data_IF_420496379973
#
_entry.id   IF_420496379973
#
_cell.length_a   1.000
_cell.length_b   1.000
_cell.length_c   1.000
_cell.angle_alpha   90.00
_cell.angle_beta   90.00
_cell.angle_gamma   90.00
#
_symmetry.space_group_name_H-M   'P 1'
#
loop_
_entity.id
_entity.type
_entity.pdbx_description
1 polymer ?
#
# COMPACT_ATOMS: atom_id res chain seq x y z
N UNK A 1 4.87 15.65 -15.03
CA UNK A 1 4.03 16.41 -15.31
C UNK A 1 3.18 16.87 -14.13
N UNK A 2 2.93 18.30 -14.41
CA UNK A 2 2.01 19.14 -13.40
C UNK A 2 0.52 19.11 -13.54
N UNK A 3 0.12 18.73 -12.51
CA UNK A 3 -1.73 18.44 -12.64
C UNK A 3 -2.11 19.80 -11.33
N UNK A 4 -3.09 20.68 -11.94
CA UNK A 4 -3.39 21.42 -11.13
C UNK A 4 -4.69 20.96 -9.92
N UNK A 5 -4.46 20.41 -9.30
CA UNK A 5 -5.30 19.79 -8.10
C UNK A 5 -5.57 21.05 -7.32
N UNK A 6 -7.07 21.00 -6.82
CA UNK A 6 -8.12 21.83 -5.87
C UNK A 6 -8.02 20.85 -4.58
N UNK A 7 -7.08 21.29 -3.58
CA UNK A 7 -6.72 20.32 -2.54
C UNK A 7 -7.06 21.37 -1.28
N UNK A 8 -7.81 20.67 -0.30
CA UNK A 8 -7.49 21.41 0.93
C UNK A 8 -6.83 21.70 1.79
N UNK A 9 -6.23 23.52 1.59
CA UNK A 9 -4.89 23.50 2.06
C UNK A 9 -4.97 22.75 4.02
N UNK A 10 -5.57 22.90 4.77
CA UNK A 10 -5.81 22.01 5.80
C UNK A 10 -5.64 20.69 5.78
N UNK A 11 -5.71 19.73 5.29
CA UNK A 11 -6.05 18.56 5.19
C UNK A 11 -4.26 18.45 4.42
N UNK A 12 -3.69 19.22 3.24
CA UNK A 12 -2.57 19.06 2.96
C UNK A 12 -1.75 19.58 4.24
N UNK A 13 -2.05 20.76 4.63
CA UNK A 13 -0.69 21.55 5.81
C UNK A 13 -0.77 19.77 6.78
N UNK A 14 -2.03 18.97 7.40
CA UNK A 14 -2.02 18.31 8.02
C UNK A 14 -1.19 17.03 7.37
N UNK A 15 -1.38 16.67 6.77
CA UNK A 15 -0.13 15.58 5.48
C UNK A 15 0.63 15.63 5.97
N UNK A 16 1.42 17.07 5.39
CA UNK A 16 2.44 17.45 5.61
C UNK A 16 3.26 17.36 6.68
N UNK A 17 2.95 17.97 8.22
CA UNK A 17 2.96 17.95 9.01
C UNK A 17 3.25 16.49 9.74
N UNK A 18 2.73 15.53 9.71
CA UNK A 18 2.60 13.72 9.73
C UNK A 18 3.25 13.16 8.66
N UNK A 19 4.05 14.16 7.26
CA UNK A 19 4.71 13.15 6.74
C UNK A 19 6.44 13.64 6.87
N UNK A 20 7.03 12.71 6.54
CA UNK A 20 8.51 13.24 6.34
C UNK A 20 9.08 13.44 5.32
N UNK A 21 8.05 14.49 4.30
CA UNK A 21 8.34 14.64 2.76
C UNK A 21 8.39 16.46 2.73
N UNK A 22 9.68 16.46 1.88
CA UNK A 22 9.63 17.93 2.17
C UNK A 22 8.76 19.11 1.22
N UNK A 23 7.79 18.65 -0.26
CA UNK A 23 7.03 18.64 -0.91
C UNK A 23 5.93 18.48 -0.81
N UNK A 24 4.68 18.95 -1.39
CA UNK A 24 3.76 18.78 -1.49
C UNK A 24 3.09 17.58 -2.89
N UNK A 25 3.93 17.86 -3.62
CA UNK A 25 4.01 17.17 -4.75
C UNK A 25 4.88 15.85 -4.53
N UNK A 26 5.72 15.86 -3.90
CA UNK A 26 6.71 14.27 -3.43
C UNK A 26 5.43 13.61 -2.36
N UNK A 27 4.89 14.56 -1.62
CA UNK A 27 4.09 13.81 -0.51
C UNK A 27 2.55 13.28 -1.43
N UNK A 28 1.91 14.08 -1.85
CA UNK A 28 0.89 13.70 -2.75
C UNK A 28 1.34 12.11 -3.92
N UNK A 29 2.42 12.30 -4.60
CA UNK A 29 2.65 10.93 -5.24
C UNK A 29 2.80 9.82 -4.47
N UNK A 30 3.54 9.94 -3.50
CA UNK A 30 3.55 8.64 -1.84
C UNK A 30 2.03 8.56 -1.89
N UNK A 31 1.30 9.17 -1.47
CA UNK A 31 0.05 8.95 -0.48
C UNK A 31 -0.85 8.11 -2.09
N UNK A 32 -0.69 8.81 -2.87
CA UNK A 32 -1.64 8.48 -4.27
C UNK A 32 -0.91 6.49 -4.58
N UNK A 33 0.48 6.50 -4.54
CA UNK A 33 1.20 5.00 -4.27
C UNK A 33 0.69 3.82 -3.18
N UNK A 34 0.58 4.51 -2.09
CA UNK A 34 0.18 4.29 -0.70
C UNK A 34 -1.70 3.89 -0.92
N UNK A 35 -2.33 4.66 -1.63
CA UNK A 35 -3.44 4.39 -1.69
C UNK A 35 -4.28 3.38 -2.61
N UNK A 36 -3.09 2.84 -4.05
CA UNK A 36 -3.28 2.08 -5.01
C UNK A 36 -2.88 1.12 -4.21
N UNK A 37 -1.69 0.85 -3.58
CA UNK A 37 -1.02 -0.42 -2.91
C UNK A 37 -2.36 -1.04 -2.19
N UNK A 38 -2.86 -0.16 -0.98
CA UNK A 38 -3.80 -0.68 -0.28
C UNK A 38 -4.97 -1.59 -0.94
N UNK A 39 -5.51 -0.88 -2.10
CA UNK A 39 -6.49 -1.40 -2.77
C UNK A 39 -6.07 -2.72 -3.47
N UNK A 40 -4.91 -2.67 -3.78
CA UNK A 40 -4.13 -3.96 -4.36
C UNK A 40 -3.84 -5.04 -3.87
N UNK A 41 -4.20 -4.62 -2.40
CA UNK A 41 -3.92 -5.47 -0.78
C UNK A 41 -5.30 -6.26 -1.02
N UNK A 42 -6.30 -5.70 -0.62
CA UNK A 42 -7.64 -6.10 -0.86
C UNK A 42 -7.82 -7.05 -1.90
N UNK A 43 -7.27 -7.14 -2.81
CA UNK A 43 -7.53 -8.28 -4.09
C UNK A 43 -7.24 -9.30 -3.50
N UNK A 44 -6.29 -9.74 -2.23
CA UNK A 44 -5.62 -11.15 -1.43
C UNK A 44 -6.97 -11.43 -1.14
N UNK A 45 -8.34 -10.80 -1.09
CA UNK A 45 -9.38 -11.25 -0.95
C UNK A 45 -9.82 -12.33 -1.59
N UNK A 46 -9.99 -11.78 -2.77
CA UNK A 46 -10.63 -12.52 -4.41
C UNK A 46 -9.70 -13.98 -4.18
N UNK A 47 -9.00 -14.07 -3.72
CA UNK A 47 -7.77 -15.39 -3.74
C UNK A 47 -8.07 -16.41 -2.50
N UNK A 48 -9.04 -16.09 -2.06
CA UNK A 48 -9.32 -16.91 -0.95
C UNK A 48 -10.43 -18.12 -1.62
N UNK A 49 -10.06 -19.73 -1.49
CA UNK A 49 -11.05 -20.05 -1.77
C UNK A 49 -10.62 -20.48 -3.54
N UNK A 50 -9.69 -19.95 -4.09
CA UNK A 50 -9.17 -20.03 -5.40
C UNK A 50 -7.73 -21.07 -5.47
N UNK A 51 -7.23 -21.01 -4.49
CA UNK A 51 -5.70 -21.86 -4.60
C UNK A 51 -5.60 -23.11 -3.83
N UNK A 52 -5.53 -23.77 -4.13
CA UNK A 52 -5.61 -25.49 -4.23
C UNK A 52 -3.99 -25.11 -3.67
N UNK A 53 -4.33 -26.26 -2.69
CA UNK A 53 -2.71 -26.31 -1.92
C UNK A 53 -2.76 -27.78 -2.06
N UNK A 54 -1.51 -28.53 -2.39
CA UNK A 54 -1.05 -29.67 -2.20
C UNK A 54 -1.07 -29.97 -1.07
N UNK A 55 -2.01 -31.59 -1.36
CA UNK A 55 -1.82 -32.38 0.29
C UNK A 55 -0.30 -32.42 1.03
N UNK A 56 0.72 -32.70 0.61
CA UNK A 56 1.44 -33.00 1.02
C UNK A 56 2.55 -31.66 0.78
N UNK A 57 2.14 -30.42 1.22
CA UNK A 57 3.18 -29.06 1.11
C UNK A 57 2.35 -29.12 3.18
N UNK A 58 3.73 -29.09 3.02
CA UNK A 58 4.17 -28.71 4.24
C UNK A 58 5.12 -27.35 4.80
N UNK A 59 4.42 -26.03 4.69
CA UNK A 59 4.82 -24.72 5.02
C UNK A 59 5.99 -24.21 6.14
N UNK A 60 5.86 -25.51 7.39
CA UNK A 60 6.42 -25.18 8.33
C UNK A 60 7.89 -25.98 7.86
N UNK A 61 8.03 -26.60 7.01
CA UNK A 61 9.56 -26.55 6.39
C UNK A 61 10.69 -25.27 6.55
N UNK A 62 10.05 -24.42 6.03
CA UNK A 62 10.71 -23.32 5.79
C UNK A 62 10.67 -22.30 7.14
N UNK A 63 10.47 -23.13 8.33
CA UNK A 63 10.47 -21.97 9.48
C UNK A 63 11.56 -22.76 10.38
N UNK A 64 11.86 -23.70 9.82
CA UNK A 64 13.30 -24.51 10.64
C UNK A 64 14.65 -23.88 10.09
N UNK A 65 14.84 -23.10 11.29
CA UNK A 65 16.15 -22.88 11.58
C UNK A 65 17.11 -23.45 11.69
N UNK A 66 17.90 -23.68 10.66
CA UNK A 66 19.59 -24.63 11.09
C UNK A 66 20.04 -23.81 12.62
#
# INVERSE_FOLDING_TARGET
MVTTLEIDKTLLQEALDLSNHPTPTTLIEAALREYIQRRKQLKILELFGTIEYDEDYNYKQQRQTT
#
